data_IF_827167071671
#
_entry.id   IF_827167071671
#
_cell.length_a   1.000
_cell.length_b   1.000
_cell.length_c   1.000
_cell.angle_alpha   90.00
_cell.angle_beta   90.00
_cell.angle_gamma   90.00
#
_symmetry.space_group_name_H-M   'P 1'
#
loop_
_entity.id
_entity.type
_entity.pdbx_description
1 polymer ?
#
# COMPACT_ATOMS: atom_id res chain seq x y z
N UNK A 1 13.82 33.42 3.75
CA UNK A 1 14.65 32.25 4.09
C UNK A 1 15.84 32.11 4.35
N UNK A 2 16.64 32.93 3.56
CA UNK A 2 18.25 33.14 3.30
C UNK A 2 18.99 33.93 4.35
N UNK A 3 18.14 35.02 4.68
CA UNK A 3 18.67 35.61 5.92
C UNK A 3 18.40 35.08 7.13
N UNK A 4 17.34 33.87 7.44
CA UNK A 4 17.12 33.49 8.20
C UNK A 4 18.52 31.97 8.50
N UNK A 5 18.90 31.81 7.45
CA UNK A 5 19.86 30.33 7.30
C UNK A 5 20.94 31.12 7.03
N UNK A 6 21.41 32.63 7.37
CA UNK A 6 22.58 33.23 7.16
C UNK A 6 23.66 33.27 5.76
N UNK A 7 22.65 32.91 4.86
CA UNK A 7 22.90 32.63 3.20
C UNK A 7 22.54 33.91 2.54
N UNK A 8 24.06 34.10 1.68
CA UNK A 8 23.53 35.63 0.45
C UNK A 8 22.94 34.75 -0.65
N UNK A 9 22.68 35.79 -1.29
CA UNK A 9 21.91 35.65 -2.93
C UNK A 9 23.64 34.98 -3.44
N UNK A 10 23.24 34.40 -4.77
CA UNK A 10 24.02 33.54 -5.38
C UNK A 10 23.77 34.27 -6.36
N UNK A 11 24.61 34.55 -7.55
CA UNK A 11 24.92 35.09 -8.95
C UNK A 11 24.87 33.90 -10.00
N UNK A 12 24.10 33.59 -10.58
CA UNK A 12 24.45 32.07 -11.18
C UNK A 12 25.53 32.59 -13.08
N UNK A 13 26.13 31.87 -12.62
CA UNK A 13 27.26 31.50 -14.17
C UNK A 13 26.35 31.24 -14.95
N UNK A 14 28.11 30.66 -16.22
CA UNK A 14 27.34 29.68 -17.16
C UNK A 14 26.99 28.42 -16.97
N UNK A 15 25.87 27.53 -17.41
CA UNK A 15 25.45 26.62 -17.33
C UNK A 15 24.50 26.22 -15.83
N UNK A 16 24.98 27.20 -14.32
CA UNK A 16 24.03 27.29 -13.35
C UNK A 16 22.53 26.73 -13.53
N UNK A 17 21.72 27.89 -14.76
CA UNK A 17 20.53 27.53 -14.28
C UNK A 17 20.31 26.15 -14.98
N UNK A 18 21.01 25.75 -16.29
CA UNK A 18 20.53 24.78 -16.92
C UNK A 18 20.74 23.19 -15.66
N UNK A 19 21.80 23.51 -15.04
CA UNK A 19 22.41 22.63 -13.88
C UNK A 19 21.66 22.41 -12.33
N UNK A 20 20.71 23.39 -12.33
CA UNK A 20 20.13 23.29 -11.18
C UNK A 20 18.02 23.06 -11.73
N UNK A 21 17.75 23.36 -12.96
CA UNK A 21 16.58 23.39 -13.11
C UNK A 21 16.19 21.61 -14.18
N UNK A 22 16.97 21.38 -15.10
CA UNK A 22 17.12 20.31 -15.85
C UNK A 22 17.28 18.97 -15.10
N UNK A 23 16.47 18.16 -15.24
CA UNK A 23 16.37 17.13 -14.67
C UNK A 23 15.20 16.17 -13.64
N UNK A 24 15.54 15.31 -12.94
CA UNK A 24 14.56 14.39 -12.26
C UNK A 24 14.30 14.15 -11.45
N UNK A 25 14.95 15.40 -10.77
CA UNK A 25 14.97 15.26 -9.23
C UNK A 25 13.74 15.70 -8.35
N UNK A 26 12.76 16.22 -9.39
CA UNK A 26 11.33 16.62 -8.74
C UNK A 26 10.42 15.24 -8.49
N UNK A 27 10.28 15.05 -9.94
CA UNK A 27 9.46 13.37 -10.18
C UNK A 27 10.19 12.21 -9.07
N UNK A 28 11.26 12.20 -8.96
CA UNK A 28 12.11 11.59 -8.32
C UNK A 28 12.00 11.44 -6.91
N UNK A 29 11.54 12.68 -6.02
CA UNK A 29 11.44 13.16 -4.99
C UNK A 29 9.77 12.51 -4.51
N UNK A 30 9.17 13.08 -5.07
CA UNK A 30 7.25 12.49 -5.41
C UNK A 30 7.30 11.41 -5.16
N UNK A 31 7.74 10.40 -6.41
CA UNK A 31 7.69 9.04 -6.40
C UNK A 31 8.27 8.56 -5.66
N UNK A 32 9.31 9.15 -4.76
CA UNK A 32 10.19 7.92 -3.72
C UNK A 32 9.65 8.52 -2.43
N UNK A 33 8.95 9.12 -2.52
CA UNK A 33 8.40 9.39 -1.16
C UNK A 33 7.15 8.64 -1.20
N UNK A 34 6.51 8.84 -2.15
CA UNK A 34 5.00 7.89 -2.37
C UNK A 34 5.59 5.92 -1.94
N UNK A 35 6.74 6.06 -2.86
CA UNK A 35 7.29 4.35 -2.73
C UNK A 35 7.62 4.06 -1.40
N UNK A 36 8.36 4.31 -0.53
CA UNK A 36 8.35 4.33 0.68
C UNK A 36 7.40 4.32 1.46
N UNK A 37 5.85 5.03 1.46
CA UNK A 37 4.82 4.81 2.14
C UNK A 37 4.29 3.70 1.74
N UNK A 38 4.18 2.94 0.01
CA UNK A 38 3.79 2.25 -0.36
C UNK A 38 4.32 0.97 0.06
N UNK A 39 5.82 0.58 0.15
CA UNK A 39 6.56 -0.40 0.72
C UNK A 39 5.59 -0.67 1.96
N UNK A 40 5.56 0.39 2.88
CA UNK A 40 4.99 -0.22 4.60
C UNK A 40 3.44 -0.71 3.97
N UNK A 41 2.59 0.26 3.28
CA UNK A 41 1.39 -0.05 3.37
C UNK A 41 1.27 -1.58 2.55
N UNK A 42 2.24 -2.38 2.09
CA UNK A 42 2.42 -4.16 1.46
C UNK A 42 2.77 -4.81 3.12
N UNK A 43 3.26 -4.31 3.90
CA UNK A 43 3.31 -4.69 5.27
C UNK A 43 2.11 -5.00 6.60
N UNK A 44 1.22 -3.73 5.90
CA UNK A 44 0.23 -3.28 6.29
C UNK A 44 -1.00 -4.05 6.19
N UNK A 45 -1.14 -4.17 4.51
CA UNK A 45 -2.33 -5.40 4.27
C UNK A 45 -1.82 -6.56 4.50
N UNK A 46 -0.84 -7.33 4.87
CA UNK A 46 -0.89 -9.01 5.17
C UNK A 46 -1.46 -8.50 7.00
N UNK A 47 -1.10 -7.50 7.93
CA UNK A 47 -1.53 -7.41 9.12
C UNK A 47 -3.42 -7.22 8.69
N UNK A 48 -3.89 -6.64 7.84
CA UNK A 48 -4.99 -6.25 8.04
C UNK A 48 -5.66 -7.42 7.39
N UNK A 49 -4.61 -8.37 6.69
CA UNK A 49 -5.37 -9.69 5.61
C UNK A 49 -5.15 -10.61 7.00
N UNK A 50 -4.52 -10.42 7.82
CA UNK A 50 -4.72 -11.77 8.89
C UNK A 50 -5.19 -11.31 9.76
N UNK A 51 -5.75 -10.13 9.94
CA UNK A 51 -7.16 -9.76 11.26
C UNK A 51 -7.98 -10.16 10.06
N UNK A 52 -8.36 -10.16 9.25
CA UNK A 52 -9.41 -10.68 8.42
C UNK A 52 -9.83 -12.26 7.99
N UNK A 53 -8.46 -12.84 8.43
CA UNK A 53 -8.43 -14.26 8.04
C UNK A 53 -9.00 -14.54 9.22
N UNK A 54 -8.42 -14.39 10.32
CA UNK A 54 -8.92 -15.01 11.64
C UNK A 54 -10.41 -14.66 11.90
N UNK A 55 -10.69 -13.06 11.58
CA UNK A 55 -12.26 -12.54 11.97
C UNK A 55 -12.83 -13.79 11.35
N UNK A 56 -12.63 -14.13 9.72
CA UNK A 56 -13.67 -14.99 9.07
C UNK A 56 -13.15 -16.68 9.07
N UNK A 57 -12.51 -16.92 10.49
CA UNK A 57 -12.49 -18.06 10.42
C UNK A 57 -11.36 -18.83 9.39
N UNK A 58 -10.71 -18.00 8.64
CA UNK A 58 -9.86 -18.96 7.13
C UNK A 58 -8.52 -20.10 8.05
N UNK A 59 -7.88 -20.34 7.16
CA UNK A 59 -7.00 -21.44 7.35
C UNK A 59 -5.77 -20.56 6.62
N UNK A 60 -4.91 -20.79 7.72
CA UNK A 60 -3.76 -20.27 7.15
C UNK A 60 -2.51 -21.85 6.31
N UNK A 61 -3.24 -22.73 6.07
CA UNK A 61 -2.82 -23.83 5.14
C UNK A 61 -2.24 -23.19 3.77
N UNK A 62 -3.02 -22.38 3.61
CA UNK A 62 -2.97 -21.78 2.04
C UNK A 62 -1.28 -21.01 1.94
N UNK A 63 -1.34 -20.42 3.04
CA UNK A 63 0.40 -20.16 2.92
C UNK A 63 1.55 -21.25 3.53
N UNK A 64 1.29 -22.57 3.76
CA UNK A 64 2.58 -23.26 3.58
C UNK A 64 3.52 -23.00 2.73
N UNK A 65 4.68 -23.09 3.27
CA UNK A 65 5.85 -22.81 2.51
C UNK A 65 6.27 -24.18 1.56
N UNK A 66 5.63 -25.08 1.38
CA UNK A 66 5.94 -26.35 0.22
C UNK A 66 5.37 -25.09 -0.83
N UNK A 67 4.02 -24.92 -0.74
CA UNK A 67 3.15 -24.53 -1.63
C UNK A 67 3.88 -23.73 -2.22
N UNK A 68 4.32 -22.02 -1.45
CA UNK A 68 5.05 -21.41 -1.93
C UNK A 68 6.52 -21.23 -2.60
N UNK A 69 7.33 -22.23 -2.48
CA UNK A 69 8.16 -23.05 -2.76
C UNK A 69 8.36 -23.74 -4.35
N UNK A 70 7.23 -24.03 -4.48
CA UNK A 70 6.74 -24.68 -5.45
C UNK A 70 6.37 -23.60 -6.01
N UNK A 71 6.21 -22.25 -6.16
CA UNK A 71 6.07 -21.25 -7.05
C UNK A 71 7.00 -20.10 -6.79
N UNK A 72 8.59 -20.32 -6.76
CA UNK A 72 9.35 -19.50 -5.78
C UNK A 72 9.20 -17.69 -5.70
N UNK A 73 8.22 -17.40 -6.16
CA UNK A 73 8.14 -16.03 -6.22
C UNK A 73 8.76 -14.88 -5.22
N UNK A 74 9.62 -14.43 -4.95
CA UNK A 74 10.63 -13.48 -3.62
C UNK A 74 9.26 -13.14 -2.38
N UNK A 75 8.47 -12.28 -3.13
CA UNK A 75 7.01 -11.64 -2.52
C UNK A 75 6.37 -12.34 -1.71
N UNK A 76 6.20 -13.75 -2.77
CA UNK A 76 4.98 -14.67 -2.29
C UNK A 76 5.33 -15.15 -1.30
N UNK A 77 6.81 -15.89 -1.05
CA UNK A 77 7.21 -16.52 -0.10
C UNK A 77 7.26 -15.64 1.14
N UNK A 78 7.83 -14.03 0.91
CA UNK A 78 8.05 -13.31 2.33
C UNK A 78 6.74 -13.36 2.96
N UNK A 79 5.16 -13.07 1.77
CA UNK A 79 4.09 -12.77 2.53
C UNK A 79 3.69 -14.09 3.07
N UNK A 80 4.21 -14.73 2.47
CA UNK A 80 3.05 -16.17 3.50
C UNK A 80 4.29 -16.96 4.97
N UNK A 81 5.08 -16.09 5.02
CA UNK A 81 6.20 -16.84 6.16
C UNK A 81 5.59 -15.39 7.03
N UNK A 82 5.18 -14.42 6.97
CA UNK A 82 4.99 -12.79 7.16
C UNK A 82 3.30 -13.09 7.83
N UNK A 83 2.34 -13.72 7.21
CA UNK A 83 0.75 -14.20 7.18
C UNK A 83 0.78 -15.48 8.33
N UNK A 84 1.94 -16.09 8.11
CA UNK A 84 1.60 -17.27 8.83
C UNK A 84 2.47 -16.91 10.46
N UNK A 85 3.36 -16.01 10.53
CA UNK A 85 3.81 -15.80 11.88
C UNK A 85 3.21 -14.74 12.88
N UNK A 86 1.65 -13.67 11.68
CA UNK A 86 1.29 -13.17 12.45
C UNK A 86 -0.06 -14.22 13.19
N UNK A 87 -0.38 -15.16 12.50
CA UNK A 87 -1.53 -15.87 12.96
C UNK A 87 -1.08 -16.98 13.80
N UNK A 88 0.12 -17.10 14.36
CA UNK A 88 0.55 -17.80 15.24
C UNK A 88 -0.05 -17.81 16.88
N UNK A 89 -0.38 -19.12 17.13
CA UNK A 89 -0.83 -19.25 18.50
C UNK A 89 -2.66 -18.98 18.59
N UNK A 90 -3.09 -18.60 17.60
CA UNK A 90 -4.47 -18.57 17.30
C UNK A 90 -5.66 -19.53 17.84
N UNK A 91 -6.34 -18.78 19.17
CA UNK A 91 -7.42 -19.90 19.23
C UNK A 91 -8.45 -20.02 18.32
N UNK A 92 -8.80 -18.90 17.99
CA UNK A 92 -9.61 -18.93 16.61
C UNK A 92 -9.32 -19.83 15.77
N UNK A 93 -8.19 -20.35 15.19
CA UNK A 93 -8.22 -21.39 14.14
C UNK A 93 -8.20 -22.84 14.73
N UNK A 94 -7.79 -22.82 15.76
CA UNK A 94 -8.17 -23.63 16.57
C UNK A 94 -9.41 -24.16 17.10
N UNK A 95 -10.30 -23.25 17.33
CA UNK A 95 -11.94 -23.77 17.16
C UNK A 95 -12.11 -24.16 16.49
N UNK A 96 -11.95 -24.06 15.15
CA UNK A 96 -12.63 -24.97 14.11
C UNK A 96 -11.58 -25.34 13.31
N UNK A 97 -10.67 -26.46 13.91
CA UNK A 97 -9.32 -26.89 12.63
C UNK A 97 -9.70 -28.36 12.39
N UNK A 98 -10.60 -28.77 13.77
CA UNK A 98 -11.14 -29.99 12.94
C UNK A 98 -12.74 -30.23 12.68
N UNK A 99 -13.40 -30.75 11.85
CA UNK A 99 -13.95 -30.75 11.54
C UNK A 99 -15.22 -29.72 10.91
N UNK A 100 -13.90 -28.71 9.80
CA UNK A 100 -14.16 -27.44 9.41
C UNK A 100 -15.53 -27.77 8.35
N UNK A 101 -16.32 -27.89 7.70
CA UNK A 101 -17.27 -27.60 6.76
C UNK A 101 -16.70 -26.84 5.77
N UNK A 102 -15.48 -25.86 5.78
CA UNK A 102 -15.46 -25.33 4.69
C UNK A 102 -14.12 -26.35 3.74
N UNK A 103 -14.28 -26.36 2.35
CA UNK A 103 -13.19 -27.04 1.83
C UNK A 103 -11.71 -26.05 1.17
N UNK A 104 -12.22 -24.99 0.73
CA UNK A 104 -11.63 -24.04 0.84
C UNK A 104 -12.11 -22.68 1.15
N UNK A 105 -11.17 -21.63 1.69
CA UNK A 105 -11.46 -20.26 1.65
C UNK A 105 -11.45 -19.46 0.16
N UNK A 106 -11.90 -18.49 0.31
CA UNK A 106 -12.32 -17.77 -0.87
C UNK A 106 -10.42 -16.94 -1.40
N UNK A 107 -10.58 -16.68 -2.42
CA UNK A 107 -9.58 -15.97 -3.40
C UNK A 107 -8.65 -14.95 -2.64
N UNK A 108 -9.58 -14.03 -2.42
CA UNK A 108 -9.49 -12.68 -1.44
C UNK A 108 -8.58 -12.94 0.24
N UNK A 109 -8.78 -14.33 0.72
CA UNK A 109 -8.18 -15.08 1.70
C UNK A 109 -6.74 -15.59 1.23
N UNK A 110 -7.22 -16.80 0.56
CA UNK A 110 -5.97 -18.32 0.30
C UNK A 110 -5.38 -17.54 -0.44
N UNK A 111 -5.58 -16.12 -1.36
CA UNK A 111 -4.64 -16.01 -2.79
C UNK A 111 -3.49 -14.88 -1.73
N UNK A 112 -3.89 -14.50 -0.51
CA UNK A 112 -2.73 -13.57 -0.35
C UNK A 112 -1.28 -13.28 -0.37
N UNK A 113 -0.74 -14.59 -0.44
CA UNK A 113 0.91 -14.93 -0.22
C UNK A 113 1.14 -14.22 -1.90
N UNK A 114 0.50 -14.61 -3.00
CA UNK A 114 0.39 -14.33 -4.11
C UNK A 114 0.07 -13.18 -4.61
N UNK A 115 -1.05 -12.51 -4.30
CA UNK A 115 -1.32 -11.08 -4.67
C UNK A 115 -0.48 -10.15 -4.08
N UNK A 116 -0.37 -10.47 -2.75
CA UNK A 116 0.54 -9.35 -1.97
C UNK A 116 1.81 -9.35 -2.42
N UNK A 117 2.30 -10.64 -2.55
CA UNK A 117 3.74 -11.19 -3.05
C UNK A 117 3.77 -10.12 -4.13
N UNK A 118 3.51 -10.45 -5.27
CA UNK A 118 3.23 -9.80 -6.54
C UNK A 118 3.47 -7.93 -6.30
N UNK A 119 2.55 -7.58 -5.63
CA UNK A 119 2.89 -5.94 -5.29
C UNK A 119 3.95 -6.06 -4.38
N UNK A 120 5.04 -6.63 -4.02
CA UNK A 120 6.04 -6.47 -2.99
C UNK A 120 6.83 -6.59 -4.45
N UNK A 121 6.80 -7.43 -5.09
CA UNK A 121 8.01 -7.61 -6.30
C UNK A 121 8.02 -6.60 -7.21
N UNK A 122 6.89 -6.08 -7.67
CA UNK A 122 6.15 -4.73 -8.39
C UNK A 122 7.50 -3.61 -7.50
N UNK A 123 7.00 -3.40 -5.94
CA UNK A 123 7.52 -2.17 -5.66
C UNK A 123 9.10 -2.28 -5.44
N UNK A 124 9.65 -3.37 -5.27
CA UNK A 124 11.09 -3.83 -5.01
C UNK A 124 11.54 -3.43 -6.63
N UNK A 125 11.12 -3.52 -7.82
CA UNK A 125 11.58 -3.15 -9.26
C UNK A 125 11.82 -1.54 -8.78
N UNK A 126 10.23 -0.64 -8.68
CA UNK A 126 10.09 0.35 -8.07
C UNK A 126 11.23 1.18 -7.35
N UNK A 127 11.88 0.87 -6.53
CA UNK A 127 12.89 0.62 -5.54
C UNK A 127 14.09 0.78 -6.34
N UNK A 128 14.85 -0.43 -7.18
CA UNK A 128 15.77 -0.55 -7.76
C UNK A 128 16.03 0.96 -8.95
N UNK A 129 14.68 1.24 -9.32
CA UNK A 129 14.63 2.37 -10.68
C UNK A 129 15.19 3.45 -9.60
N UNK A 130 14.46 3.96 -8.74
CA UNK A 130 15.03 4.87 -8.08
C UNK A 130 16.44 5.08 -7.39
N UNK A 131 17.46 3.48 -7.00
CA UNK A 131 18.16 3.96 -6.61
C UNK A 131 18.97 4.03 -7.51
N UNK A 132 18.87 3.76 -8.54
CA UNK A 132 20.04 3.72 -10.01
C UNK A 132 19.67 5.68 -10.25
N UNK A 133 18.59 5.72 -10.23
CA UNK A 133 18.43 7.35 -10.55
C UNK A 133 19.17 8.57 -9.84
N UNK A 134 18.89 8.00 -8.41
CA UNK A 134 19.79 8.63 -7.21
C UNK A 134 21.22 8.77 -7.13
N UNK A 135 21.77 7.80 -8.22
CA UNK A 135 23.22 8.64 -8.66
C UNK A 135 23.19 9.10 -10.06
N UNK A 136 22.40 9.33 -10.78
CA UNK A 136 22.09 10.02 -11.95
C UNK A 136 22.60 11.16 -12.05
N UNK A 137 23.25 11.56 -12.99
CA UNK A 137 23.46 12.77 -13.54
C UNK A 137 22.71 13.51 -14.70
N UNK A 138 21.40 14.01 -14.36
CA UNK A 138 20.50 13.91 -15.24
C UNK A 138 20.32 15.19 -15.44
N UNK A 139 21.18 16.91 -15.40
CA UNK A 139 21.39 17.75 -16.23
C UNK A 139 22.07 17.26 -17.22
N UNK A 140 21.65 19.07 -18.13
CA UNK A 140 22.40 18.47 -19.38
C UNK A 140 22.42 20.12 -19.84
N UNK A 141 23.54 20.42 -20.95
CA UNK A 141 25.08 19.50 -21.58
C UNK A 141 25.77 18.75 -20.23
N UNK A 142 25.88 17.41 -20.17
CA UNK A 142 27.23 17.23 -19.20
C UNK A 142 28.44 17.33 -19.82
N UNK A 143 29.36 18.23 -18.55
CA UNK A 143 30.85 18.07 -18.76
C UNK A 143 31.82 17.08 -18.43
N UNK A 144 32.51 16.50 -19.23
CA UNK A 144 33.67 15.62 -18.48
C UNK A 144 34.65 16.06 -18.08
N UNK A 145 34.54 16.38 -17.14
CA UNK A 145 36.49 17.15 -16.95
C UNK A 145 37.35 16.57 -17.07
N UNK A 146 37.68 15.44 -17.17
CA UNK A 146 39.06 14.27 -17.81
C UNK A 146 39.47 14.70 -19.02
N UNK A 147 38.52 14.91 -20.44
CA UNK A 147 39.14 14.77 -21.00
C UNK A 147 38.67 16.31 -21.89
N UNK A 148 37.87 17.14 -21.07
CA UNK A 148 37.68 18.78 -21.47
C UNK A 148 35.76 18.92 -22.60
N UNK A 149 35.77 17.63 -22.29
CA UNK A 149 34.37 17.45 -23.48
C UNK A 149 33.02 17.66 -22.47
N UNK A 150 32.33 18.72 -23.59
CA UNK A 150 31.19 19.24 -23.37
C UNK A 150 29.82 18.25 -24.23
N UNK A 151 29.07 17.22 -23.72
CA UNK A 151 28.37 17.21 -24.38
C UNK A 151 26.86 16.70 -24.08
N UNK A 152 26.11 17.38 -25.17
CA UNK A 152 24.57 17.35 -25.28
C UNK A 152 24.35 16.24 -25.41
N UNK A 153 23.58 15.13 -24.08
CA UNK A 153 22.63 14.16 -24.35
C UNK A 153 21.16 14.61 -24.13
N UNK A 154 20.03 13.60 -23.29
CA UNK A 154 19.21 13.31 -22.95
C UNK A 154 18.40 12.61 -21.36
N UNK A 155 19.55 13.09 -20.66
CA UNK A 155 19.40 12.35 -19.05
C UNK A 155 18.43 12.88 -18.02
N UNK A 156 17.91 14.10 -18.71
CA UNK A 156 16.78 14.38 -18.53
C UNK A 156 15.40 13.94 -18.50
N UNK A 157 15.20 12.98 -19.39
CA UNK A 157 14.33 12.55 -20.05
C UNK A 157 13.59 10.73 -19.15
N UNK A 158 12.70 11.64 -18.15
CA UNK A 158 12.50 10.72 -16.75
C UNK A 158 11.71 9.20 -17.24
N UNK A 159 11.77 8.30 -18.34
CA UNK A 159 11.24 7.60 -19.07
C UNK A 159 11.34 6.25 -17.99
N UNK A 160 12.32 5.81 -17.15
CA UNK A 160 12.56 4.74 -16.34
C UNK A 160 11.67 5.28 -15.00
N UNK A 161 11.50 6.10 -14.37
CA UNK A 161 10.85 6.36 -13.49
C UNK A 161 9.29 6.76 -14.08
N UNK A 162 8.71 6.94 -14.84
CA UNK A 162 7.47 6.99 -15.06
C UNK A 162 6.87 6.08 -15.26
N UNK A 163 7.62 4.94 -15.80
CA UNK A 163 7.24 3.74 -16.02
C UNK A 163 6.99 2.68 -14.94
N UNK A 164 8.20 3.06 -14.03
CA UNK A 164 7.80 2.58 -13.03
C UNK A 164 6.74 3.25 -11.57
N UNK A 165 6.57 3.99 -11.84
CA UNK A 165 5.81 4.76 -10.94
C UNK A 165 4.06 4.22 -11.74
N UNK A 166 4.54 4.47 -12.88
CA UNK A 166 2.74 3.38 -13.63
C UNK A 166 2.57 1.93 -13.05
N UNK A 167 3.97 1.53 -13.18
CA UNK A 167 3.69 -0.49 -12.41
C UNK A 167 3.62 -0.19 -10.81
N UNK A 168 4.06 0.66 -10.02
CA UNK A 168 3.81 0.89 -8.73
C UNK A 168 2.09 1.29 -8.61
N UNK A 169 1.86 2.14 -9.42
CA UNK A 169 0.11 2.22 -9.32
C UNK A 169 -0.76 1.21 -9.53
N UNK A 170 -0.45 0.47 -10.52
CA UNK A 170 -1.15 -0.54 -10.92
C UNK A 170 -1.19 -1.70 -9.66
N UNK A 171 -0.03 -1.85 -9.23
CA UNK A 171 0.22 -2.89 -8.00
C UNK A 171 -0.12 -2.50 -6.53
N UNK A 172 0.03 -1.06 -6.37
CA UNK A 172 -0.74 -1.13 -5.37
C UNK A 172 -2.28 -0.91 -5.22
N UNK A 173 -2.74 -0.53 -6.20
CA UNK A 173 -4.46 -0.75 -6.81
C UNK A 173 -4.88 -2.16 -6.64
N UNK A 174 -4.30 -2.93 -7.33
CA UNK A 174 -4.47 -4.82 -7.31
C UNK A 174 -4.56 -4.79 -5.65
N UNK A 175 -3.34 -4.45 -5.28
CA UNK A 175 -3.41 -4.70 -3.38
C UNK A 175 -4.44 -4.22 -2.63
N UNK A 176 -4.71 -2.51 -3.05
CA UNK A 176 -6.30 -1.95 -2.82
C UNK A 176 -7.79 -3.39 -2.76
N UNK A 177 -7.75 -3.59 -3.83
CA UNK A 177 -8.70 -4.60 -4.76
C UNK A 177 -9.02 -5.55 -3.61
N UNK A 178 -7.68 -6.96 -3.44
CA UNK A 178 -8.17 -7.59 -2.96
C UNK A 178 -8.31 -7.33 -1.30
N UNK A 179 -7.93 -6.18 -0.89
CA UNK A 179 -8.47 -5.56 0.56
C UNK A 179 -9.98 -5.51 0.77
N UNK A 180 -10.28 -5.05 -0.07
CA UNK A 180 -11.56 -4.32 -0.10
C UNK A 180 -12.77 -5.75 -0.43
N UNK A 181 -12.17 -6.53 -1.34
CA UNK A 181 -13.11 -7.95 -1.36
C UNK A 181 -12.67 -8.61 0.27
N UNK A 182 -11.97 -8.23 1.17
CA UNK A 182 -11.94 -8.82 2.54
C UNK A 182 -12.71 -8.01 3.36
N UNK A 183 -13.00 -6.73 2.91
CA UNK A 183 -13.81 -6.24 4.14
C UNK A 183 -15.17 -6.68 3.61
N UNK A 184 -16.00 -6.65 2.44
CA UNK A 184 -16.90 -7.25 2.00
C UNK A 184 -17.53 -8.51 2.69
N UNK A 185 -16.40 -8.71 2.49
CA UNK A 185 -16.90 -10.39 2.88
C UNK A 185 -17.31 -10.75 4.43
N UNK A 186 -16.13 -9.36 5.43
CA UNK A 186 -16.62 -9.45 7.15
C UNK A 186 -17.71 -8.75 7.30
N UNK A 187 -18.61 -7.64 6.19
CA UNK A 187 -19.83 -7.18 6.49
C UNK A 187 -21.09 -8.26 5.67
N UNK A 188 -20.60 -8.96 4.76
CA UNK A 188 -21.79 -10.16 4.21
C UNK A 188 -22.13 -10.99 5.22
N UNK A 189 -23.12 -11.26 5.75
CA UNK A 189 -23.91 -11.82 6.43
C UNK A 189 -23.65 -13.94 5.45
N UNK A 190 -24.02 -13.58 4.34
CA UNK A 190 -23.73 -14.63 3.87
C UNK A 190 -22.47 -15.23 3.00
N UNK A 191 -21.01 -14.28 3.61
CA UNK A 191 -20.08 -14.44 3.29
C UNK A 191 -19.24 -14.71 4.32
N UNK A 192 -19.98 -14.35 5.53
CA UNK A 192 -18.69 -13.80 6.64
C UNK A 192 -18.47 -14.86 7.73
N UNK A 193 -18.89 -16.09 8.15
CA UNK A 193 -18.79 -17.09 8.61
C UNK A 193 -19.34 -17.18 10.35
N UNK A 194 -21.02 -16.36 10.25
CA UNK A 194 -21.61 -16.10 11.22
C UNK A 194 -21.51 -14.76 11.81
N UNK A 195 -20.68 -14.06 11.08
CA UNK A 195 -20.47 -12.47 12.01
C UNK A 195 -22.34 -11.75 11.56
N UNK A 196 -22.68 -10.75 12.25
CA UNK A 196 -23.58 -10.01 11.82
C UNK A 196 -23.55 -9.07 10.69
N UNK A 197 -24.71 -8.50 9.71
CA UNK A 197 -24.92 -8.05 8.79
C UNK A 197 -23.74 -7.00 9.40
N UNK A 198 -22.84 -5.97 8.53
CA UNK A 198 -22.66 -4.84 8.66
C UNK A 198 -21.54 -5.03 9.90
N UNK A 199 -21.40 -5.91 10.61
CA UNK A 199 -20.76 -6.26 11.88
C UNK A 199 -21.43 -5.40 13.07
N UNK A 200 -22.79 -5.06 12.90
CA UNK A 200 -23.61 -4.43 13.44
C UNK A 200 -23.70 -5.36 14.95
N UNK A 201 -23.75 -4.59 16.15
CA UNK A 201 -24.20 -5.32 17.23
C UNK A 201 -25.98 -5.49 17.44
N UNK A 202 -26.74 -4.69 16.85
CA UNK A 202 -27.97 -4.77 16.92
C UNK A 202 -28.48 -4.29 15.26
N UNK A 203 -28.57 -5.39 14.54
CA UNK A 203 -29.17 -5.37 12.76
C UNK A 203 -30.68 -4.83 13.02
N UNK A 204 -30.31 -3.94 11.60
CA UNK A 204 -31.50 -3.17 11.75
C UNK A 204 -31.97 -2.02 12.35
N UNK A 205 -31.81 -1.74 13.57
CA UNK A 205 -31.36 -0.58 13.86
C UNK A 205 -29.92 0.09 13.99
N UNK A 206 -29.20 -0.48 13.66
CA UNK A 206 -27.64 -0.06 13.71
C UNK A 206 -26.80 -0.37 11.97
N UNK A 207 -26.44 0.26 11.65
CA UNK A 207 -25.79 0.32 10.24
C UNK A 207 -24.25 -0.50 10.05
N UNK A 208 -23.64 0.15 11.57
CA UNK A 208 -22.51 -0.45 11.61
C UNK A 208 -21.47 0.35 10.81
N UNK A 209 -20.75 -0.97 10.13
CA UNK A 209 -20.12 -0.67 9.24
C UNK A 209 -19.94 -0.75 7.74
N UNK A 210 -21.32 -0.77 7.45
CA UNK A 210 -22.04 -0.33 6.10
C UNK A 210 -21.41 0.67 5.42
N UNK A 211 -21.57 1.81 5.97
CA UNK A 211 -20.63 2.88 4.67
C UNK A 211 -19.62 2.79 5.20
N UNK A 212 -18.49 2.82 6.17
CA UNK A 212 -17.52 2.39 5.65
C UNK A 212 -16.81 1.46 5.05
N UNK A 213 -17.51 0.06 4.76
CA UNK A 213 -17.47 -0.83 3.36
C UNK A 213 -18.23 0.51 1.92
N UNK A 214 -19.04 1.57 1.98
CA UNK A 214 -19.04 2.11 0.25
C UNK A 214 -17.86 2.96 0.61
N UNK A 215 -17.34 3.56 1.71
CA UNK A 215 -15.94 4.30 1.48
C UNK A 215 -15.12 4.20 1.25
N UNK A 216 -14.62 2.67 1.46
CA UNK A 216 -13.69 1.69 1.22
C UNK A 216 -13.84 1.66 -0.43
N UNK A 217 -14.92 0.98 -1.07
CA UNK A 217 -15.36 1.20 -2.85
C UNK A 217 -15.04 2.18 -3.46
N UNK A 218 -15.57 3.42 -2.85
CA UNK A 218 -15.42 4.73 -3.48
C UNK A 218 -13.37 5.30 -3.85
N UNK A 219 -12.85 4.71 -2.46
CA UNK A 219 -11.38 5.02 -2.89
C UNK A 219 -10.42 3.95 -3.33
N UNK A 220 -10.77 2.65 -3.52
CA UNK A 220 -10.43 1.79 -4.64
C UNK A 220 -10.88 2.27 -6.12
N UNK A 221 -12.37 2.67 -6.33
CA UNK A 221 -12.59 3.11 -7.70
C UNK A 221 -11.84 4.56 -8.19
N UNK A 222 -11.44 5.06 -7.26
CA UNK A 222 -10.66 6.34 -7.65
C UNK A 222 -8.98 5.71 -8.39
N UNK A 223 -8.37 4.82 -7.23
CA UNK A 223 -7.24 4.42 -7.09
C UNK A 223 -7.65 3.35 -9.06
N UNK A 224 -8.65 3.15 -9.49
CA UNK A 224 -8.25 2.29 -10.56
C UNK A 224 -8.42 3.37 -11.77
N UNK A 225 -9.18 4.57 -11.63
CA UNK A 225 -9.28 5.46 -12.65
C UNK A 225 -7.48 5.92 -12.87
N UNK A 226 -6.78 6.25 -11.65
CA UNK A 226 -5.83 6.53 -11.24
C UNK A 226 -4.45 5.44 -11.65
N UNK A 227 -4.97 4.39 -11.82
CA UNK A 227 -4.40 3.40 -12.37
C UNK A 227 -3.91 3.31 -13.90
N UNK A 228 -4.39 4.13 -14.83
CA UNK A 228 -3.79 4.04 -15.94
C UNK A 228 -2.92 4.36 -15.86
N UNK A 229 -1.84 3.78 -16.95
CA UNK A 229 -0.42 4.60 -17.48
C UNK A 229 -0.30 5.86 -17.66
N UNK A 230 -0.34 7.01 -17.59
CA UNK A 230 0.33 7.96 -17.48
C UNK A 230 1.72 8.01 -18.66
N UNK A 231 2.75 7.45 -18.16
CA UNK A 231 3.98 7.19 -18.91
C UNK A 231 3.48 6.55 -20.94
N UNK A 232 2.64 6.55 -21.38
CA UNK A 232 1.81 5.85 -22.18
C UNK A 232 1.60 6.90 -23.30
N UNK A 233 1.45 8.26 -22.57
CA UNK A 233 1.15 9.13 -23.37
C UNK A 233 1.71 10.19 -23.41
N UNK A 234 1.95 11.26 -24.76
CA UNK A 234 2.76 12.49 -24.47
C UNK A 234 2.57 13.25 -25.61
N UNK A 235 2.75 14.72 -25.50
CA UNK A 235 2.39 15.72 -26.47
C UNK A 235 3.56 16.84 -26.62
N UNK A 236 4.04 17.09 -27.52
CA UNK A 236 5.31 18.12 -28.08
C UNK A 236 4.78 19.14 -27.44
N UNK A 237 5.54 19.65 -27.17
CA UNK A 237 6.41 21.17 -26.67
C UNK A 237 7.66 21.74 -27.18
N UNK A 238 7.37 22.66 -26.92
CA UNK A 238 8.61 23.88 -27.22
C UNK A 238 9.12 23.91 -28.57
N UNK A 239 7.58 24.17 -29.94
CA UNK A 239 7.38 24.33 -31.39
C UNK A 239 8.22 22.54 -31.90
N UNK A 240 8.05 21.14 -31.50
CA UNK A 240 8.79 20.13 -31.51
C UNK A 240 9.83 19.82 -31.33
N UNK A 241 10.72 20.37 -30.24
CA UNK A 241 11.94 20.54 -29.66
C UNK A 241 11.85 19.33 -28.73
N UNK A 242 10.68 19.43 -28.12
CA UNK A 242 10.40 18.33 -27.33
C UNK A 242 8.91 17.45 -27.51
N UNK A 243 9.81 16.64 -28.55
CA UNK A 243 8.29 16.10 -29.61
C UNK A 243 8.36 14.54 -29.02
N UNK A 244 9.07 13.91 -27.76
CA UNK A 244 8.92 12.82 -26.97
C UNK A 244 8.73 13.77 -25.41
N UNK A 245 7.86 13.45 -24.15
CA UNK A 245 8.45 13.48 -22.83
C UNK A 245 7.66 12.38 -22.61
N UNK A 246 8.22 12.13 -21.10
CA UNK A 246 8.01 10.58 -20.26
C UNK A 246 6.51 11.22 -19.14
N UNK A 247 5.99 12.02 -19.24
CA UNK A 247 4.95 12.32 -17.89
C UNK A 247 5.20 11.60 -16.47
N UNK A 248 6.67 11.57 -16.21
CA UNK A 248 7.15 10.96 -15.09
C UNK A 248 6.21 11.77 -13.73
N UNK A 249 6.52 12.89 -13.64
CA UNK A 249 5.77 13.53 -13.04
C UNK A 249 4.67 13.47 -12.67
N UNK A 250 3.61 13.37 -13.59
CA UNK A 250 2.20 13.03 -13.47
C UNK A 250 2.10 11.40 -13.12
N UNK A 251 2.65 10.35 -13.55
CA UNK A 251 3.05 9.44 -12.58
C UNK A 251 3.53 9.20 -11.34
N UNK A 252 4.28 10.22 -10.98
CA UNK A 252 4.25 10.14 -9.03
C UNK A 252 3.51 11.05 -8.58
N UNK A 253 3.12 11.63 -9.18
CA UNK A 253 1.87 12.25 -8.53
C UNK A 253 0.65 11.21 -8.37
N UNK A 254 0.45 10.34 -9.38
CA UNK A 254 -0.91 9.58 -9.33
C UNK A 254 -0.77 8.45 -8.41
N UNK A 255 0.98 8.44 -8.28
CA UNK A 255 1.27 7.40 -7.46
C UNK A 255 0.94 7.35 -5.98
N UNK A 256 1.47 8.89 -5.62
CA UNK A 256 0.95 9.31 -3.96
C UNK A 256 -0.13 9.01 -3.74
N UNK A 257 -1.47 9.69 -4.55
CA UNK A 257 -2.59 9.81 -4.78
C UNK A 257 -3.09 8.47 -4.67
N UNK A 258 -2.54 7.40 -5.45
CA UNK A 258 -3.65 6.16 -4.83
C UNK A 258 -2.79 5.26 -3.49
N UNK A 259 -1.61 5.96 -3.30
CA UNK A 259 -1.02 5.97 -1.82
C UNK A 259 -1.67 6.19 -0.20
N UNK A 260 -2.22 7.69 -0.35
CA UNK A 260 -3.23 7.93 0.20
C UNK A 260 -4.76 7.39 0.40
N UNK A 261 -4.82 7.29 -0.84
CA UNK A 261 -6.02 6.64 -1.02
C UNK A 261 -6.15 4.92 -0.17
N UNK A 262 -4.86 4.14 -0.44
CA UNK A 262 -4.22 3.05 -0.16
C UNK A 262 -4.78 2.77 1.59
N UNK A 263 -3.70 3.93 2.14
CA UNK A 263 -3.99 4.45 3.74
C UNK A 263 -4.66 4.50 4.14
N UNK A 264 -6.24 5.15 4.13
CA UNK A 264 -7.39 5.15 4.33
C UNK A 264 -8.67 3.96 3.96
N UNK A 265 -8.06 3.06 3.00
CA UNK A 265 -8.70 1.98 2.60
C UNK A 265 -8.49 0.65 3.56
N UNK A 266 -7.30 0.68 3.67
CA UNK A 266 -6.54 -0.59 5.06
C UNK A 266 -6.74 0.10 6.07
N UNK A 267 -6.80 1.55 6.48
CA UNK A 267 -7.31 1.63 7.92
C UNK A 267 -9.24 1.24 8.05
N UNK A 268 -9.73 1.17 6.74
CA UNK A 268 -11.25 0.77 7.15
C UNK A 268 -11.13 -0.86 7.00
N UNK A 269 -10.28 -1.52 6.96
CA UNK A 269 -10.27 -3.04 7.31
C UNK A 269 -9.71 -2.96 8.02
N UNK A 270 -8.47 -2.50 8.72
CA UNK A 270 -7.89 -2.62 10.11
C UNK A 270 -9.29 -2.08 11.05
N UNK A 271 -9.97 -1.27 10.88
CA UNK A 271 -11.28 -1.34 11.94
C UNK A 271 -12.15 -2.57 11.87
N UNK A 272 -12.72 -2.71 10.61
CA UNK A 272 -13.35 -4.19 10.24
C UNK A 272 -13.14 -5.47 10.57
N UNK A 273 -12.08 -5.62 11.02
CA UNK A 273 -11.19 -6.92 11.49
C UNK A 273 -11.14 -6.63 12.80
N UNK A 274 -10.66 -5.37 13.54
CA UNK A 274 -11.25 -5.15 15.26
C UNK A 274 -12.37 -5.44 15.52
N UNK A 275 -13.38 -4.99 14.90
CA UNK A 275 -14.68 -5.28 15.25
C UNK A 275 -15.33 -6.36 14.87
N UNK A 276 -14.48 -7.28 13.87
CA UNK A 276 -15.20 -8.68 13.50
C UNK A 276 -14.78 -9.40 14.37
N UNK A 277 -13.53 -9.47 14.97
CA UNK A 277 -12.68 -10.28 16.05
C UNK A 277 -13.62 -10.12 17.46
N UNK A 278 -14.37 -9.33 17.59
CA UNK A 278 -14.86 -9.33 18.73
C UNK A 278 -15.94 -9.77 18.93
N UNK A 279 -16.37 -10.04 17.97
CA UNK A 279 -17.50 -11.08 17.26
C UNK A 279 -17.11 -12.57 17.83
N UNK A 280 -15.61 -12.79 17.93
CA UNK A 280 -14.88 -14.06 17.80
C UNK A 280 -15.06 -14.05 19.53
N UNK A 281 -14.52 -13.52 20.44
CA UNK A 281 -14.53 -13.24 21.75
C UNK A 281 -15.35 -14.49 22.58
N UNK A 282 -15.21 -14.81 23.56
CA UNK A 282 -13.55 -14.89 24.36
C UNK A 282 -12.18 -15.42 23.35
N UNK A 283 -12.67 -16.19 22.31
CA UNK A 283 -11.15 -16.69 21.34
C UNK A 283 -10.13 -15.24 21.49
N UNK A 284 -9.16 -15.85 21.78
CA UNK A 284 -7.56 -15.00 21.01
C UNK A 284 -7.37 -15.54 19.96
N UNK A 285 -7.39 -14.38 19.22
CA UNK A 285 -6.32 -14.44 17.65
C UNK A 285 -5.20 -14.98 17.84
N UNK A 286 -3.84 -15.20 17.07
CA UNK A 286 -2.50 -15.07 16.74
C UNK A 286 -2.44 -14.03 17.15
N UNK A 287 -0.55 -14.09 17.93
CA UNK A 287 -0.09 -13.35 18.63
C UNK A 287 -0.39 -11.35 18.09
N UNK A 288 0.47 -11.83 16.80
CA UNK A 288 0.65 -10.44 16.10
C UNK A 288 -1.16 -10.11 15.70
N UNK A 289 -1.68 -10.48 15.16
CA UNK A 289 -3.05 -10.50 15.15
C UNK A 289 -3.79 -9.36 16.36
N UNK A 290 -3.80 -9.87 17.71
CA UNK A 290 -3.71 -9.72 18.68
C UNK A 290 -3.22 -7.96 19.27
N UNK A 291 -1.81 -8.00 18.81
CA UNK A 291 -1.06 -7.05 18.99
C UNK A 291 -1.35 -6.08 17.82
N UNK A 292 -1.81 -6.03 16.54
CA UNK A 292 -2.68 -5.00 15.48
C UNK A 292 -4.26 -4.68 15.74
N UNK A 293 -4.69 -5.73 16.68
CA UNK A 293 -6.39 -5.54 17.18
C UNK A 293 -5.97 -4.24 18.71
N UNK A 294 -5.03 -4.36 19.51
CA UNK A 294 -4.79 -3.91 20.69
C UNK A 294 -4.48 -2.56 19.91
N UNK A 295 -3.31 -1.78 19.05
CA UNK A 295 -3.39 -1.31 18.05
C UNK A 295 -4.43 -0.22 18.09
N UNK A 296 -5.05 -0.92 16.88
CA UNK A 296 -6.52 -0.07 16.29
C UNK A 296 -7.54 -0.03 17.63
N UNK A 297 -7.51 -0.72 18.46
CA UNK A 297 -7.81 -0.14 19.65
C UNK A 297 -7.50 1.30 20.62
N UNK A 298 -6.32 1.59 20.47
CA UNK A 298 -5.93 2.56 21.08
C UNK A 298 -6.23 4.04 19.90
N UNK A 299 -7.13 3.59 19.17
CA UNK A 299 -7.73 4.76 18.16
C UNK A 299 -8.67 4.94 18.13
N UNK A 300 -9.34 3.80 18.27
CA UNK A 300 -10.79 3.64 17.56
C UNK A 300 -11.84 2.76 18.70
N UNK A 301 -12.55 2.70 19.66
CA UNK A 301 -13.36 2.43 20.54
C UNK A 301 -14.20 1.32 19.38
N UNK A 302 -14.11 0.14 20.52
CA UNK A 302 -15.49 -0.81 20.07
C UNK A 302 -16.59 0.22 19.96
N UNK A 303 -17.17 -0.24 18.37
CA UNK A 303 -18.36 -0.34 17.46
C UNK A 303 -19.86 -0.89 18.73
N UNK A 304 -20.18 -0.31 19.78
CA UNK A 304 -21.11 -0.72 20.52
C UNK A 304 -22.35 0.28 19.79
N UNK A 305 -22.61 1.03 19.39
CA UNK A 305 -23.33 2.08 18.64
C UNK A 305 -23.13 2.56 17.58
N UNK A 306 -23.94 2.91 17.04
CA UNK A 306 -23.51 3.65 15.48
C UNK A 306 -22.71 5.35 16.21
N UNK A 307 -21.58 5.43 15.04
CA UNK A 307 -21.08 6.70 15.41
C UNK A 307 -20.50 6.96 14.48
N UNK A 308 -19.85 8.11 14.00
CA UNK A 308 -19.31 8.68 12.71
C UNK A 308 -17.85 8.27 13.16
N UNK A 309 -17.61 7.42 12.09
CA UNK A 309 -16.58 6.63 11.57
C UNK A 309 -15.42 7.39 10.94
N UNK A 310 -15.67 8.47 10.57
CA UNK A 310 -14.38 9.27 9.61
C UNK A 310 -13.12 9.60 10.71
N UNK A 311 -13.51 9.99 11.84
CA UNK A 311 -12.71 10.20 12.77
C UNK A 311 -11.73 8.50 12.86
N UNK A 312 -12.50 7.81 13.58
CA UNK A 312 -11.53 6.99 13.59
C UNK A 312 -10.97 6.07 12.24
N UNK A 313 -11.49 5.99 11.12
CA UNK A 313 -10.87 5.94 9.81
C UNK A 313 -9.30 6.88 9.53
N UNK A 314 -9.64 8.43 9.99
CA UNK A 314 -8.48 9.07 9.87
C UNK A 314 -7.44 8.81 11.11
N UNK A 315 -7.93 8.38 12.16
CA UNK A 315 -6.53 8.56 13.33
C UNK A 315 -6.02 7.06 12.83
N UNK A 316 -6.35 5.92 12.53
CA UNK A 316 -6.24 4.56 12.03
C UNK A 316 -5.40 4.50 10.96
N UNK A 317 -6.03 5.47 10.15
CA UNK A 317 -5.06 5.82 8.57
C UNK A 317 -3.43 7.04 9.18
N UNK A 318 -3.35 7.42 10.32
CA UNK A 318 -2.08 8.40 11.09
C UNK A 318 -1.34 7.54 11.43
N UNK A 319 -1.85 6.10 12.21
CA UNK A 319 -1.24 5.28 12.95
C UNK A 319 -0.36 4.37 11.46
N UNK A 320 -0.77 4.19 10.74
CA UNK A 320 -0.91 2.96 9.03
C UNK A 320 0.32 3.84 8.81
N UNK A 321 0.42 5.95 8.76
CA UNK A 321 1.66 6.26 8.00
C UNK A 321 2.47 6.64 9.26
N UNK A 322 2.82 6.50 10.24
CA UNK A 322 3.48 6.65 11.39
C UNK A 322 4.07 5.53 11.65
N UNK A 323 3.76 4.44 10.90
CA UNK A 323 4.42 2.55 11.03
C UNK A 323 3.97 2.02 12.02
N UNK A 324 2.67 2.09 13.32
CA UNK A 324 2.30 1.65 14.20
C UNK A 324 2.26 0.03 13.77
N UNK A 325 1.98 0.01 12.63
CA UNK A 325 2.04 -1.45 12.29
C UNK A 325 2.69 -2.41 10.96
N UNK A 326 4.03 -2.18 11.29
CA UNK A 326 4.62 -2.07 10.86
C UNK A 326 6.27 -2.21 11.04
N UNK A 327 6.56 -1.80 12.75
CA UNK A 327 7.57 -1.26 13.40
C UNK A 327 8.28 -2.68 13.21
N UNK A 328 9.93 -1.64 13.25
CA UNK A 328 10.94 -2.91 13.27
C UNK A 328 11.35 -3.33 14.80
N UNK A 329 10.74 -2.47 15.42
CA UNK A 329 11.24 -3.10 16.99
C UNK A 329 10.17 -4.04 17.45
N UNK A 330 8.96 -4.10 17.09
CA UNK A 330 7.80 -5.33 17.62
C UNK A 330 7.33 -5.85 16.10
N UNK A 331 7.78 -7.26 15.91
CA UNK A 331 7.34 -7.76 14.28
C UNK A 331 6.01 -7.92 13.83
N UNK A 332 5.28 -6.91 13.81
CA UNK A 332 3.85 -6.60 13.01
C UNK A 332 4.32 -6.82 11.81
#
# INVERSE_FOLDING_TARGET
AFSRASLKSIVLEAKDGLALLNGTQAMHAVGGLALFRAKRLSRVADVAGAMTLEALMGTPRAFDLRIQKARPHPGQIAVAEHLCALVRQSQIRESHRQDDPRVQDAYSLRSMPQVHGAARDALAYVEKTLEIESAGATDNPLVFAENGDVISGGNFHGAPLALAFDFGAIALTDLMSISERRIERMVNPDLSDGLPPFLARKPGLQSGMMIAQVAAASLLNKAKVLAHPASVDNVPTSAGKEDHVSMGMTSAVKLRSIVENAENLLAIELLAGAEALEHRRPLKAGAGVEQAYATVRKYAAPLLQDRVLSSDISAIAAAVRAGEFDSEHEKL
#
